data_IF_406365029955
#
_entry.id   IF_406365029955
#
_cell.length_a   1.000
_cell.length_b   1.000
_cell.length_c   1.000
_cell.angle_alpha   90.00
_cell.angle_beta   90.00
_cell.angle_gamma   90.00
#
_symmetry.space_group_name_H-M   'P 1'
#
loop_
_entity.id
_entity.type
_entity.pdbx_description
1 polymer ?
#
# COMPACT_ATOMS: atom_id res chain seq x y z
N UNK A 1 9.03 -26.65 3.47
CA UNK A 1 10.09 -25.62 2.69
C UNK A 1 11.40 -25.56 3.64
N UNK A 2 12.00 -25.03 2.93
CA UNK A 2 13.19 -25.32 3.54
C UNK A 2 13.42 -23.13 3.71
N UNK A 3 13.96 -22.60 4.51
CA UNK A 3 14.05 -21.29 5.12
C UNK A 3 15.60 -20.61 5.11
N UNK A 4 15.79 -19.43 4.72
CA UNK A 4 16.88 -18.63 5.10
C UNK A 4 16.90 -18.36 6.71
N UNK A 5 17.95 -17.60 6.90
CA UNK A 5 18.04 -16.23 8.14
C UNK A 5 17.14 -15.40 7.76
N UNK A 6 16.82 -14.71 6.52
CA UNK A 6 15.79 -13.74 5.67
C UNK A 6 14.74 -13.93 6.58
N UNK A 7 13.86 -14.89 6.58
CA UNK A 7 12.67 -15.62 6.99
C UNK A 7 12.40 -15.42 8.66
N UNK A 8 13.73 -15.66 9.34
CA UNK A 8 13.67 -14.98 10.60
C UNK A 8 13.60 -13.62 10.52
N UNK A 9 14.12 -13.30 9.91
CA UNK A 9 14.63 -11.80 9.71
C UNK A 9 12.52 -10.95 9.33
N UNK A 10 12.54 -11.31 8.50
CA UNK A 10 10.94 -11.17 7.90
C UNK A 10 10.08 -10.46 8.87
N UNK A 11 10.23 -11.86 10.11
CA UNK A 11 8.86 -11.76 11.54
C UNK A 11 9.78 -10.60 12.59
N UNK A 12 10.68 -10.64 12.75
CA UNK A 12 11.55 -9.30 13.22
C UNK A 12 10.95 -8.09 12.92
N UNK A 13 11.24 -7.70 11.68
CA UNK A 13 11.52 -6.85 10.72
C UNK A 13 9.31 -6.05 10.76
N UNK A 14 8.60 -7.51 10.50
CA UNK A 14 7.02 -6.63 10.57
C UNK A 14 6.63 -6.47 11.69
N UNK A 15 7.41 -6.92 12.75
CA UNK A 15 6.96 -6.54 14.26
C UNK A 15 7.34 -4.86 14.78
N UNK A 16 8.68 -5.08 14.10
CA UNK A 16 9.12 -3.92 14.43
C UNK A 16 8.78 -2.60 13.48
N UNK A 17 8.21 -2.94 12.51
CA UNK A 17 7.99 -1.96 11.41
C UNK A 17 6.06 -1.04 12.26
N UNK A 18 5.34 -1.82 12.64
CA UNK A 18 4.39 -1.67 13.50
C UNK A 18 4.41 -1.10 14.81
N UNK A 19 5.50 -1.44 15.29
CA UNK A 19 5.71 -0.78 17.00
C UNK A 19 6.41 0.26 16.61
N UNK A 20 7.28 0.44 15.48
CA UNK A 20 7.60 1.74 14.67
C UNK A 20 6.53 2.75 14.49
N UNK A 21 5.01 2.58 14.08
CA UNK A 21 3.98 3.09 13.71
C UNK A 21 3.18 3.81 15.00
N UNK A 22 3.42 2.31 16.27
CA UNK A 22 2.35 3.05 17.23
C UNK A 22 3.14 4.02 17.81
N UNK A 23 4.80 3.59 18.62
CA UNK A 23 5.74 5.16 18.83
C UNK A 23 4.98 6.29 18.52
N UNK A 24 5.04 6.15 16.72
CA UNK A 24 4.99 7.29 15.82
C UNK A 24 3.76 8.41 16.51
N UNK A 25 2.62 7.43 16.34
CA UNK A 25 1.13 7.59 17.18
C UNK A 25 1.26 8.44 18.16
N UNK A 26 2.05 7.92 19.48
CA UNK A 26 1.93 7.83 20.72
C UNK A 26 2.88 9.37 21.21
N UNK A 27 4.12 9.13 20.47
CA UNK A 27 5.57 10.52 20.38
C UNK A 27 5.84 10.90 19.05
N UNK A 28 5.47 11.96 18.26
CA UNK A 28 5.74 12.75 16.87
C UNK A 28 7.40 12.90 17.15
N UNK A 29 8.30 12.73 18.21
CA UNK A 29 9.31 13.27 18.09
C UNK A 29 10.48 11.95 18.20
N UNK A 30 10.27 10.77 18.71
CA UNK A 30 10.92 9.83 18.18
C UNK A 30 12.10 10.03 19.47
N UNK A 31 13.47 8.90 18.72
CA UNK A 31 13.70 8.43 17.91
C UNK A 31 12.58 6.78 18.45
N UNK A 32 11.72 6.48 17.14
CA UNK A 32 11.02 5.09 17.03
C UNK A 32 11.58 3.93 16.80
N UNK A 33 12.66 3.98 16.80
CA UNK A 33 13.57 2.32 16.65
C UNK A 33 15.19 2.54 16.76
N UNK A 34 15.70 1.37 17.21
CA UNK A 34 16.66 1.30 17.46
C UNK A 34 17.80 0.81 16.09
N UNK A 35 16.85 -0.04 15.30
CA UNK A 35 17.56 -0.68 13.82
C UNK A 35 18.00 0.96 13.40
N UNK A 36 19.25 0.24 12.86
CA UNK A 36 19.70 1.81 11.99
C UNK A 36 19.55 1.63 10.52
N UNK A 37 19.01 0.31 10.34
CA UNK A 37 18.55 0.65 8.71
C UNK A 37 17.36 1.56 8.32
N UNK A 38 16.02 0.84 9.99
CA UNK A 38 14.86 1.34 9.73
C UNK A 38 14.92 3.15 9.85
N UNK A 39 16.28 3.22 10.72
CA UNK A 39 16.57 4.78 10.91
C UNK A 39 16.64 5.75 9.52
N UNK A 40 17.81 5.07 8.90
CA UNK A 40 18.50 5.84 7.94
C UNK A 40 17.34 5.14 6.79
N UNK A 41 16.84 4.56 6.37
CA UNK A 41 16.06 3.74 5.28
C UNK A 41 14.55 4.69 4.58
N UNK A 42 13.28 4.70 4.10
CA UNK A 42 12.38 4.66 3.85
C UNK A 42 11.51 3.38 3.94
N UNK A 43 10.97 3.46 4.56
CA UNK A 43 10.11 1.64 4.27
C UNK A 43 8.50 1.64 4.70
N UNK A 44 7.83 1.28 4.08
CA UNK A 44 6.36 1.63 4.36
C UNK A 44 5.55 1.02 5.50
N UNK A 45 4.44 1.06 5.96
CA UNK A 45 4.34 0.24 7.36
C UNK A 45 3.95 -1.44 7.16
N UNK A 46 3.65 -1.94 8.11
CA UNK A 46 3.10 -3.39 7.88
C UNK A 46 2.43 -3.57 7.38
N UNK A 47 1.10 -2.82 7.59
CA UNK A 47 -0.04 -2.80 7.41
C UNK A 47 0.21 -1.64 5.71
N UNK A 48 -0.28 -1.96 4.95
CA UNK A 48 -0.39 -1.09 3.36
C UNK A 48 -1.28 0.08 4.16
N UNK A 49 -2.70 -0.05 4.72
CA UNK A 49 -3.71 1.14 4.82
C UNK A 49 -2.97 1.83 6.29
N UNK A 50 -2.11 1.77 6.60
CA UNK A 50 -1.83 2.67 7.66
C UNK A 50 -0.32 3.65 6.64
N UNK A 51 -0.06 3.27 5.30
CA UNK A 51 0.67 4.49 4.80
C UNK A 51 0.38 5.83 5.06
N UNK A 52 1.03 6.52 5.07
CA UNK A 52 0.21 8.32 4.45
C UNK A 52 -0.23 8.37 3.02
N UNK A 53 0.32 7.86 2.46
CA UNK A 53 -0.88 8.00 1.07
C UNK A 53 -2.13 7.15 0.83
N UNK A 54 -2.07 5.69 1.75
CA UNK A 54 -3.12 5.11 2.06
C UNK A 54 -4.06 6.07 3.10
N UNK A 55 -3.72 6.49 4.24
CA UNK A 55 -4.26 6.93 4.77
C UNK A 55 -5.28 8.14 4.11
N UNK A 56 -4.45 9.25 3.03
CA UNK A 56 -5.23 10.04 2.62
C UNK A 56 -6.23 9.51 2.02
N UNK A 57 -6.21 8.55 0.89
CA UNK A 57 -7.01 8.06 0.09
C UNK A 57 -7.98 7.46 0.83
N UNK A 58 -7.90 7.07 2.08
CA UNK A 58 -9.31 6.38 2.88
C UNK A 58 -10.26 7.46 3.50
N UNK A 59 -9.60 8.36 4.19
CA UNK A 59 -9.81 9.38 4.75
C UNK A 59 -10.32 10.31 3.93
N UNK A 60 -9.18 11.22 3.24
CA UNK A 60 -10.02 12.41 2.64
C UNK A 60 -10.64 12.38 1.19
N UNK A 61 -10.10 11.13 0.58
CA UNK A 61 -10.50 10.76 -1.22
C UNK A 61 -11.57 9.92 -0.78
N UNK A 62 -12.38 8.75 -0.26
CA UNK A 62 -12.99 7.71 0.17
C UNK A 62 -14.04 8.28 0.79
N UNK A 63 -14.15 8.72 2.13
CA UNK A 63 -14.46 8.38 3.20
C UNK A 63 -15.26 10.16 3.83
N UNK A 64 -14.63 10.91 3.34
CA UNK A 64 -14.86 12.64 3.40
C UNK A 64 -16.06 12.82 3.57
N UNK A 65 -17.16 12.88 4.54
CA UNK A 65 -17.82 13.24 4.65
C UNK A 65 -18.69 14.13 3.59
N UNK A 66 -18.21 14.94 3.05
CA UNK A 66 -18.86 16.16 1.71
C UNK A 66 -18.91 15.31 0.71
N UNK A 67 -18.27 14.34 0.31
CA UNK A 67 -17.92 13.22 -0.93
C UNK A 67 -19.69 12.26 -0.86
N UNK A 68 -19.78 12.07 -1.74
CA UNK A 68 -20.60 11.30 -2.94
C UNK A 68 -20.17 9.52 -2.37
N UNK A 69 -21.01 8.84 -2.01
CA UNK A 69 -20.60 7.62 -1.60
C UNK A 69 -21.12 6.71 -2.84
N UNK A 70 -21.83 7.61 -3.97
CA UNK A 70 -22.45 6.87 -4.97
C UNK A 70 -21.13 5.60 -5.75
N UNK A 71 -21.02 4.67 -6.32
CA UNK A 71 -19.99 3.95 -6.64
C UNK A 71 -19.01 4.35 -7.79
N UNK A 72 -19.85 4.94 -8.79
CA UNK A 72 -19.25 5.86 -9.96
C UNK A 72 -18.03 6.95 -9.38
N UNK A 73 -18.61 7.86 -8.07
CA UNK A 73 -18.47 8.71 -7.82
C UNK A 73 -16.94 8.59 -6.90
N UNK A 74 -17.29 7.35 -6.56
CA UNK A 74 -15.80 6.63 -5.54
C UNK A 74 -15.01 6.23 -6.25
N UNK A 75 -15.70 5.67 -7.56
CA UNK A 75 -14.47 4.67 -7.91
C UNK A 75 -13.79 5.87 -8.90
N UNK A 76 -14.35 6.74 -9.71
CA UNK A 76 -13.47 7.77 -10.30
C UNK A 76 -12.72 8.67 -9.46
N UNK A 77 -12.67 8.80 -8.22
CA UNK A 77 -12.05 9.61 -7.19
C UNK A 77 -10.76 8.85 -6.97
N UNK A 78 -10.80 7.64 -6.28
CA UNK A 78 -10.17 6.27 -6.24
C UNK A 78 -9.07 6.04 -7.07
N UNK A 79 -9.44 5.82 -8.39
CA UNK A 79 -8.68 5.88 -9.63
C UNK A 79 -7.67 6.87 -10.18
N UNK A 80 -8.69 8.42 -10.15
CA UNK A 80 -8.00 9.45 -10.11
C UNK A 80 -6.75 9.58 -9.56
N UNK A 81 -7.05 9.34 -8.34
CA UNK A 81 -6.01 10.07 -6.67
C UNK A 81 -4.67 8.26 -7.18
N UNK A 82 -5.31 7.60 -7.72
CA UNK A 82 -4.58 6.57 -7.47
C UNK A 82 -3.34 6.45 -8.33
N UNK A 83 -4.03 6.92 -9.83
CA UNK A 83 -2.95 7.00 -11.37
C UNK A 83 -1.47 7.94 -10.90
N UNK A 84 -2.16 8.86 -9.92
CA UNK A 84 -0.55 9.73 -9.79
C UNK A 84 0.25 9.11 -8.20
N UNK A 85 -0.79 8.44 -7.43
CA UNK A 85 -0.94 8.18 -6.51
C UNK A 85 0.51 9.57 -5.23
N UNK A 86 -0.27 10.75 -4.92
CA UNK A 86 0.60 11.49 -5.08
C UNK A 86 -0.57 12.91 -4.56
N UNK A 87 -0.68 13.00 -2.95
CA UNK A 87 -1.40 14.15 -1.92
C UNK A 87 -1.11 15.64 -2.65
N UNK A 88 -0.12 16.15 -3.54
CA UNK A 88 0.20 17.20 -3.80
C UNK A 88 -0.40 16.96 -5.63
N UNK A 89 -1.09 16.11 -5.99
CA UNK A 89 -1.74 16.46 -7.14
C UNK A 89 -2.85 16.45 -7.34
N UNK A 90 -3.46 15.47 -6.35
CA UNK A 90 -4.89 15.26 -6.07
C UNK A 90 -5.32 17.10 -5.34
N UNK A 91 -4.74 17.55 -4.48
CA UNK A 91 -4.73 18.92 -3.77
C UNK A 91 -4.68 20.05 -4.75
N UNK A 92 -3.67 19.32 -5.69
CA UNK A 92 -3.86 20.89 -7.03
C UNK A 92 -4.99 20.83 -7.90
N UNK A 93 -5.28 19.47 -7.94
CA UNK A 93 -6.54 19.20 -8.66
C UNK A 93 -8.55 20.19 -8.04
N UNK A 94 -7.66 19.44 -6.72
CA UNK A 94 -9.00 19.76 -5.88
C UNK A 94 -8.91 21.59 -5.75
N UNK A 95 -7.78 22.25 -6.12
CA UNK A 95 -8.03 23.63 -5.68
C UNK A 95 -8.44 24.44 -7.08
N UNK A 96 -8.33 23.73 -8.09
CA UNK A 96 -8.70 24.10 -9.40
C UNK A 96 -10.36 23.95 -9.89
N UNK A 97 -10.62 22.92 -9.57
CA UNK A 97 -12.05 21.85 -9.68
C UNK A 97 -13.15 22.15 -8.35
N UNK A 98 -12.13 22.31 -7.20
CA UNK A 98 -13.23 22.19 -6.21
C UNK A 98 -13.20 20.71 -5.91
N UNK A 99 -14.69 20.08 -5.22
CA UNK A 99 -15.11 18.76 -5.25
C UNK A 99 -15.29 17.88 -6.39
N UNK A 100 -13.80 17.15 -6.25
CA UNK A 100 -13.61 16.00 -7.94
C UNK A 100 -14.80 15.47 -7.74
N UNK A 101 -15.46 15.43 -8.47
CA UNK A 101 -16.77 14.66 -9.28
C UNK A 101 -16.77 14.10 -10.22
N UNK A 102 -17.37 12.87 -10.63
CA UNK A 102 -17.80 12.51 -12.09
C UNK A 102 -18.15 12.77 -12.82
N UNK A 103 -19.45 13.56 -12.24
CA UNK A 103 -20.41 14.38 -13.14
C UNK A 103 -20.43 15.78 -13.72
N UNK A 104 -19.08 16.17 -13.07
CA UNK A 104 -18.53 17.83 -13.74
C UNK A 104 -17.19 17.80 -13.85
N UNK A 105 -16.91 16.38 -14.28
CA UNK A 105 -14.83 16.69 -14.29
C UNK A 105 -15.27 16.78 -15.60
N UNK A 106 -14.05 17.88 -16.16
CA UNK A 106 -13.61 18.33 -17.20
C UNK A 106 -12.02 17.77 -17.82
N UNK A 107 -11.70 16.82 -18.32
CA UNK A 107 -10.41 16.03 -18.33
C UNK A 107 -9.60 16.89 -19.25
N UNK A 108 -9.46 17.53 -19.99
CA UNK A 108 -9.08 18.48 -20.96
C UNK A 108 -8.72 19.53 -20.03
N UNK A 109 -9.39 19.88 -19.06
CA UNK A 109 -8.81 21.29 -18.02
C UNK A 109 -8.03 20.64 -17.12
N UNK A 110 -8.26 19.38 -16.75
CA UNK A 110 -7.51 18.55 -15.57
C UNK A 110 -6.19 18.64 -16.70
N UNK A 111 -6.21 17.78 -17.87
CA UNK A 111 -5.08 17.68 -18.45
C UNK A 111 -3.95 19.09 -19.19
N UNK A 112 -4.24 20.08 -18.98
CA UNK A 112 -3.84 21.24 -19.06
C UNK A 112 -3.13 21.65 -17.82
N UNK A 113 -3.93 21.67 -16.81
CA UNK A 113 -3.85 21.72 -15.34
C UNK A 113 -2.33 20.93 -15.12
N UNK A 114 -2.30 19.56 -15.30
CA UNK A 114 -1.42 18.32 -15.16
C UNK A 114 -0.09 18.86 -15.63
N UNK A 115 -0.36 19.24 -17.43
CA UNK A 115 0.76 19.98 -18.39
C UNK A 115 1.31 21.05 -18.01
N UNK A 116 0.93 22.17 -17.43
CA UNK A 116 1.58 22.96 -16.77
C UNK A 116 2.18 22.55 -15.43
N UNK A 117 1.74 21.84 -14.31
CA UNK A 117 2.28 21.25 -13.08
C UNK A 117 3.43 20.96 -14.04
N UNK A 118 3.46 20.30 -14.64
CA UNK A 118 4.97 19.21 -15.41
C UNK A 118 6.09 20.54 -15.53
N UNK A 119 5.02 21.26 -16.71
CA UNK A 119 6.06 22.54 -17.28
C UNK A 119 7.24 22.87 -16.51
N UNK A 120 6.24 23.31 -14.84
CA UNK A 120 7.12 24.07 -14.29
C UNK A 120 8.16 23.55 -13.22
N UNK A 121 8.73 22.18 -13.66
CA UNK A 121 9.14 20.89 -12.98
C UNK A 121 8.52 20.31 -11.79
N UNK A 122 7.38 20.29 -11.79
CA UNK A 122 6.65 19.66 -10.53
C UNK A 122 6.90 18.09 -11.07
N UNK A 123 6.92 17.14 -9.70
CA UNK A 123 6.29 15.91 -10.04
C UNK A 123 5.31 15.53 -9.71
N UNK A 124 4.31 15.25 -10.47
CA UNK A 124 3.02 15.40 -10.33
C UNK A 124 2.68 13.10 -10.01
N UNK A 125 3.74 12.32 -10.77
CA UNK A 125 3.86 11.01 -9.98
C UNK A 125 4.51 10.63 -8.65
N UNK A 126 3.54 10.03 -7.85
CA UNK A 126 4.53 9.52 -6.52
C UNK A 126 5.84 8.88 -7.27
N UNK A 127 6.93 8.45 -6.61
CA UNK A 127 7.84 7.75 -6.94
C UNK A 127 7.96 5.93 -6.43
N UNK A 128 6.63 6.05 -5.78
CA UNK A 128 6.09 4.59 -5.50
C UNK A 128 5.41 4.13 -6.87
N UNK A 129 5.95 2.46 -7.15
CA UNK A 129 5.72 2.07 -8.21
C UNK A 129 6.05 2.20 -9.43
N UNK A 130 6.33 2.05 -10.52
CA UNK A 130 6.29 2.59 -12.16
C UNK A 130 4.71 2.18 -12.69
N UNK A 131 4.16 3.36 -13.04
CA UNK A 131 3.01 4.10 -14.14
C UNK A 131 3.55 3.78 -15.63
N UNK A 132 2.92 2.80 -15.83
CA UNK A 132 3.62 3.11 -17.82
C UNK A 132 2.22 3.33 -18.47
N UNK A 133 2.35 4.72 -19.39
CA UNK A 133 1.59 5.17 -20.14
C UNK A 133 0.75 4.01 -20.80
N UNK A 134 -0.46 3.82 -20.63
CA UNK A 134 -1.52 3.12 -21.40
C UNK A 134 -1.94 3.55 -22.90
N UNK A 135 -1.65 2.83 -23.77
CA UNK A 135 -1.68 3.28 -25.48
C UNK A 135 -2.53 3.79 -25.59
N UNK A 136 -2.68 5.01 -25.41
CA UNK A 136 -3.38 5.45 -26.24
C UNK A 136 -3.08 6.90 -27.62
N UNK A 137 -1.78 6.76 -27.46
CA UNK A 137 -1.25 7.87 -28.65
C UNK A 137 -1.04 9.25 -28.05
N UNK A 138 -1.29 9.56 -26.41
CA UNK A 138 -1.03 10.82 -26.64
C UNK A 138 0.06 11.22 -26.40
N UNK A 139 1.06 12.28 -26.56
CA UNK A 139 2.10 12.99 -26.23
C UNK A 139 2.62 12.48 -24.91
N UNK A 140 1.67 13.30 -23.68
CA UNK A 140 2.01 13.33 -22.63
C UNK A 140 1.40 12.05 -22.15
N UNK A 141 2.27 11.39 -20.80
CA UNK A 141 1.96 10.17 -19.91
C UNK A 141 0.59 10.66 -19.11
N UNK A 142 0.58 11.64 -18.41
CA UNK A 142 -0.90 11.96 -18.11
C UNK A 142 -1.74 12.46 -18.69
N UNK A 143 -1.91 12.15 -20.15
CA UNK A 143 -3.34 12.58 -20.93
C UNK A 143 -3.51 11.03 -21.20
N UNK A 144 -2.37 9.95 -21.41
CA UNK A 144 -2.74 8.89 -21.76
C UNK A 144 -3.48 7.81 -20.32
N UNK A 145 -3.04 8.34 -19.31
CA UNK A 145 -3.67 7.86 -18.09
C UNK A 145 -5.30 8.69 -17.78
N UNK A 146 -5.61 10.01 -18.11
CA UNK A 146 -6.78 10.26 -18.15
C UNK A 146 -7.73 9.36 -19.23
N UNK A 147 -7.05 9.83 -20.42
CA UNK A 147 -7.78 9.18 -21.52
C UNK A 147 -7.80 7.27 -20.76
N UNK A 148 -7.79 6.54 -20.05
CA UNK A 148 -7.46 5.67 -19.46
C UNK A 148 -8.98 5.40 -18.09
N UNK A 149 -8.69 6.63 -17.47
CA UNK A 149 -9.68 7.14 -16.80
C UNK A 149 -11.24 6.99 -17.26
N UNK A 150 -11.26 7.84 -18.09
CA UNK A 150 -12.29 8.05 -19.02
C UNK A 150 -13.18 7.02 -19.93
N UNK A 151 -12.25 5.96 -20.31
CA UNK A 151 -12.40 4.76 -20.55
C UNK A 151 -13.13 4.22 -19.78
N UNK A 152 -12.63 3.45 -18.54
CA UNK A 152 -12.81 3.09 -17.56
C UNK A 152 -14.09 3.55 -16.68
N UNK A 153 -14.99 5.04 -16.60
CA UNK A 153 -15.86 5.39 -16.59
C UNK A 153 -16.98 5.50 -17.34
N UNK A 154 -16.76 5.26 -18.96
CA UNK A 154 -17.57 5.23 -19.51
C UNK A 154 -17.96 3.75 -20.14
N UNK A 155 -17.25 2.94 -19.45
CA UNK A 155 -17.18 1.28 -19.71
C UNK A 155 -18.31 0.68 -19.13
N UNK A 156 -18.76 1.59 -17.88
CA UNK A 156 -19.88 1.58 -16.51
C UNK A 156 -18.46 0.45 -16.08
N UNK A 157 -17.16 0.82 -15.90
CA UNK A 157 -16.66 -0.38 -15.10
C UNK A 157 -16.99 -0.06 -13.76
N UNK A 158 -17.20 1.04 -12.69
CA UNK A 158 -17.99 0.83 -11.44
C UNK A 158 -18.98 -0.49 -10.92
N UNK A 159 -20.09 -0.33 -12.43
CA UNK A 159 -21.33 -1.04 -11.95
C UNK A 159 -20.82 -2.67 -11.95
N UNK A 160 -19.94 -3.23 -13.04
CA UNK A 160 -19.47 -4.52 -13.49
C UNK A 160 -18.67 -4.90 -12.43
N UNK A 161 -17.96 -3.92 -11.49
CA UNK A 161 -16.94 -4.38 -10.44
C UNK A 161 -18.13 -4.27 -8.88
N UNK A 162 -19.00 -3.87 -8.71
CA UNK A 162 -20.21 -3.91 -7.92
C UNK A 162 -20.59 -5.35 -7.80
N UNK A 163 -21.15 -5.62 -9.70
CA UNK A 163 -21.79 -7.23 -10.06
C UNK A 163 -20.78 -8.63 -10.03
N UNK A 164 -19.45 -8.21 -9.50
CA UNK A 164 -18.29 -9.21 -9.44
C UNK A 164 -18.76 -9.74 -8.46
N UNK A 165 -18.78 -11.45 -8.23
CA UNK A 165 -19.11 -12.58 -7.31
C UNK A 165 -17.61 -12.39 -6.45
N UNK A 166 -16.25 -12.15 -6.56
CA UNK A 166 -15.25 -11.71 -5.94
C UNK A 166 -13.89 -11.01 -6.05
N UNK A 167 -13.24 -10.85 -5.26
CA UNK A 167 -11.71 -10.39 -5.45
C UNK A 167 -11.01 -10.02 -6.37
N UNK A 168 -11.27 -11.95 -7.11
CA UNK A 168 -10.04 -12.27 -8.11
C UNK A 168 -11.05 -11.58 -9.05
N UNK A 169 -12.16 -11.73 -9.85
CA UNK A 169 -13.07 -11.35 -10.71
C UNK A 169 -12.83 -9.46 -10.75
N UNK A 170 -13.17 -8.83 -9.63
CA UNK A 170 -12.82 -7.59 -9.73
C UNK A 170 -11.26 -7.14 -10.16
N UNK A 171 -10.61 -8.05 -9.86
CA UNK A 171 -8.86 -8.25 -10.59
C UNK A 171 -8.92 -8.41 -11.78
N UNK A 172 -9.26 -9.28 -12.24
CA UNK A 172 -9.34 -9.68 -14.00
C UNK A 172 -9.93 -8.48 -14.88
N UNK A 173 -11.08 -8.10 -14.23
CA UNK A 173 -12.11 -7.18 -14.77
C UNK A 173 -10.74 -5.71 -15.28
N UNK A 174 -10.21 -5.39 -13.95
CA UNK A 174 -9.43 -4.43 -13.81
C UNK A 174 -7.96 -4.46 -14.87
N UNK A 175 -7.73 -5.71 -14.78
CA UNK A 175 -6.63 -6.35 -15.50
C UNK A 175 -6.79 -6.23 -16.95
N UNK A 176 -7.80 -6.21 -17.23
CA UNK A 176 -8.12 -6.77 -19.08
C UNK A 176 -7.80 -4.75 -19.25
N UNK A 177 -7.76 -3.52 -18.88
CA UNK A 177 -7.45 -2.20 -19.18
C UNK A 177 -6.52 -2.45 -19.67
N UNK A 178 -6.25 -1.54 -20.62
CA UNK A 178 -4.74 -1.21 -21.60
C UNK A 178 -3.84 -0.32 -20.26
N UNK A 179 -2.53 -1.20 -20.21
CA UNK A 179 -1.51 -0.83 -19.69
C UNK A 179 -1.68 -0.59 -17.91
N UNK A 180 -2.76 -1.37 -17.37
CA UNK A 180 -2.54 -2.11 -16.43
C UNK A 180 -2.09 -3.48 -16.23
N UNK A 181 -0.72 -3.55 -15.75
CA UNK A 181 0.09 -4.86 -15.36
C UNK A 181 -0.99 -5.76 -13.99
N UNK A 182 -0.40 -7.11 -13.92
CA UNK A 182 -1.01 -7.71 -12.65
C UNK A 182 -0.52 -6.83 -10.98
N UNK A 183 0.46 -6.32 -11.30
CA UNK A 183 0.80 -5.57 -10.17
C UNK A 183 -0.17 -4.31 -9.91
N UNK A 184 -0.30 -3.54 -10.61
CA UNK A 184 -1.22 -2.49 -10.82
C UNK A 184 -2.81 -2.23 -10.63
N UNK A 185 -3.11 -3.64 -11.29
CA UNK A 185 -4.67 -3.86 -11.37
C UNK A 185 -4.82 -4.83 -10.01
N UNK A 186 -3.95 -5.35 -9.16
CA UNK A 186 -3.94 -5.89 -7.85
C UNK A 186 -3.89 -4.84 -7.18
N UNK A 187 -3.09 -3.33 -6.75
CA UNK A 187 -3.02 -2.50 -6.21
C UNK A 187 -4.53 -1.71 -6.27
N UNK A 188 -5.03 -1.96 -7.27
CA UNK A 188 -6.37 -0.94 -7.55
C UNK A 188 -7.39 -2.13 -7.25
N UNK A 189 -7.76 -2.88 -7.36
CA UNK A 189 -8.15 -3.66 -6.43
C UNK A 189 -8.41 -3.77 -5.12
N UNK A 190 -7.49 -3.64 -4.37
CA UNK A 190 -7.39 -3.36 -2.77
C UNK A 190 -7.76 -2.12 -2.71
N UNK A 191 -7.58 -0.88 -3.22
CA UNK A 191 -7.07 0.98 -3.11
C UNK A 191 -8.93 0.90 -3.36
N UNK A 192 -9.55 -0.23 -4.12
CA UNK A 192 -10.58 0.18 -4.53
C UNK A 192 -11.77 -0.61 -2.90
N UNK A 193 -11.03 -2.21 -2.76
CA UNK A 193 -12.04 -2.37 -2.21
C UNK A 193 -12.09 -1.95 -0.41
N UNK A 194 -10.44 -0.47 -0.10
CA UNK A 194 -10.69 -0.20 1.03
C UNK A 194 -12.13 0.54 0.89
N UNK A 195 -12.89 0.76 0.04
CA UNK A 195 -14.14 2.00 0.12
C UNK A 195 -15.08 1.54 0.41
N UNK A 196 -16.45 2.60 0.20
CA UNK A 196 -17.61 1.46 0.02
C UNK A 196 -17.77 0.83 -1.01
N UNK A 197 -17.73 0.67 -1.95
CA UNK A 197 -17.77 0.20 -3.77
C UNK A 197 -17.67 -1.31 -3.58
N UNK A 198 -16.59 -1.82 -2.41
CA UNK A 198 -16.92 -3.55 -2.92
C UNK A 198 -16.64 -3.72 -1.29
N UNK A 199 -16.82 -4.81 -1.03
CA UNK A 199 -17.02 -5.32 0.50
C UNK A 199 -16.56 -7.17 0.32
N UNK A 200 -15.31 -7.19 -0.25
CA UNK A 200 -14.80 -8.23 -0.43
C UNK A 200 -13.64 -8.74 0.98
N UNK A 201 -13.86 -9.93 1.42
CA UNK A 201 -12.61 -9.96 2.44
C UNK A 201 -11.23 -9.77 1.98
N UNK A 202 -9.92 -9.35 2.41
CA UNK A 202 -8.67 -9.11 1.74
C UNK A 202 -8.06 -10.32 1.67
N UNK A 203 -8.42 -11.32 2.25
CA UNK A 203 -7.95 -12.58 2.41
C UNK A 203 -8.29 -13.50 1.06
N UNK A 204 -9.14 -13.09 0.75
CA UNK A 204 -9.91 -13.76 -0.25
C UNK A 204 -8.92 -13.87 -1.95
N UNK A 205 -7.99 -12.82 -2.01
CA UNK A 205 -6.99 -13.02 -3.07
C UNK A 205 -6.06 -12.29 -2.89
N UNK A 206 -4.69 -12.43 -3.37
CA UNK A 206 -3.30 -11.85 -3.39
C UNK A 206 -2.35 -12.31 -4.57
N UNK A 207 -2.34 -10.93 -5.27
CA UNK A 207 -0.75 -11.16 -6.39
C UNK A 207 -0.02 -11.00 -6.10
N UNK A 208 1.52 -11.56 -6.46
CA UNK A 208 2.57 -11.17 -5.74
C UNK A 208 3.20 -10.35 -6.83
N UNK A 209 3.55 -9.15 -6.12
CA UNK A 209 4.66 -8.38 -7.05
C UNK A 209 6.10 -8.13 -7.04
N UNK A 210 6.90 -7.82 -8.36
CA UNK A 210 8.11 -8.05 -8.08
C UNK A 210 9.18 -7.64 -7.23
N UNK A 211 8.56 -7.08 -5.87
CA UNK A 211 8.96 -6.98 -4.93
C UNK A 211 8.71 -8.27 -4.11
N UNK A 212 8.08 -8.64 -3.80
CA UNK A 212 7.54 -9.74 -3.07
C UNK A 212 8.21 -10.86 -3.48
N UNK A 213 8.01 -11.74 -5.13
CA UNK A 213 8.68 -12.56 -5.34
C UNK A 213 9.93 -12.74 -5.28
N UNK A 214 11.12 -11.51 -5.25
CA UNK A 214 11.84 -11.20 -4.39
C UNK A 214 12.75 -11.68 -3.02
N UNK A 215 11.76 -10.94 -2.31
CA UNK A 215 11.89 -11.26 -1.24
C UNK A 215 11.33 -12.70 -0.62
N UNK A 216 10.71 -13.44 -1.49
CA UNK A 216 10.41 -14.94 -1.31
C UNK A 216 11.41 -15.68 -1.53
N UNK A 217 12.12 -14.97 -2.77
CA UNK A 217 13.60 -16.05 -3.39
C UNK A 217 14.36 -15.99 -2.23
N UNK A 218 14.59 -14.98 -1.48
CA UNK A 218 15.43 -14.47 -0.47
C UNK A 218 15.15 -15.28 1.19
N UNK A 219 13.45 -15.00 1.63
CA UNK A 219 13.21 -16.15 2.58
C UNK A 219 13.46 -17.69 2.41
N UNK A 220 13.00 -17.68 1.46
CA UNK A 220 12.92 -19.55 0.96
C UNK A 220 14.25 -20.48 0.16
N UNK A 221 14.86 -21.02 0.42
CA UNK A 221 15.85 -21.72 0.02
C UNK A 221 15.18 -22.57 -1.24
N UNK A 222 14.24 -23.22 -0.61
CA UNK A 222 13.16 -23.88 -1.45
C UNK A 222 12.00 -23.85 -1.17
N UNK A 223 10.81 -23.34 -2.15
CA UNK A 223 9.38 -23.40 -2.02
C UNK A 223 8.69 -25.11 -2.09
N UNK A 224 9.10 -25.96 -2.42
CA UNK A 224 8.89 -27.21 -2.67
C UNK A 224 7.62 -27.25 -3.75
N UNK A 225 8.01 -26.22 -4.84
CA UNK A 225 6.79 -26.42 -5.52
C UNK A 225 5.96 -25.15 -5.71
N UNK A 226 5.63 -24.58 -4.48
CA UNK A 226 4.87 -23.60 -4.03
C UNK A 226 4.85 -22.45 -5.01
N UNK A 227 3.54 -21.47 -5.52
CA UNK A 227 3.68 -20.30 -6.17
C UNK A 227 3.83 -19.50 -4.95
N UNK A 228 4.46 -18.27 -5.63
CA UNK A 228 4.65 -17.16 -4.71
C UNK A 228 3.17 -16.38 -3.63
N UNK A 229 1.90 -17.05 -4.33
CA UNK A 229 0.66 -16.58 -3.49
C UNK A 229 0.39 -17.95 -2.67
N UNK A 230 0.88 -19.36 -2.96
CA UNK A 230 0.60 -20.11 -1.81
C UNK A 230 1.45 -20.03 -0.89
N UNK A 231 2.73 -19.25 -1.12
CA UNK A 231 3.36 -18.87 0.13
C UNK A 231 3.08 -17.41 0.95
N UNK A 232 2.69 -16.36 0.44
CA UNK A 232 1.73 -15.40 0.93
C UNK A 232 0.68 -16.19 2.44
N UNK A 233 0.10 -17.29 1.43
CA UNK A 233 -1.20 -17.34 1.81
C UNK A 233 -0.62 -18.10 3.32
N UNK A 234 0.36 -19.41 2.99
CA UNK A 234 1.04 -19.77 4.18
C UNK A 234 1.52 -18.90 5.46
N UNK A 235 2.07 -18.39 5.07
CA UNK A 235 2.89 -17.18 5.87
C UNK A 235 1.87 -16.59 6.45
N UNK A 236 0.74 -16.10 5.74
CA UNK A 236 -0.32 -15.56 6.40
C UNK A 236 -1.36 -16.73 7.58
N UNK A 237 -1.16 -17.56 7.48
CA UNK A 237 -2.47 -18.91 8.37
C UNK A 237 -0.95 -18.58 9.24
N UNK A 238 0.20 -19.01 9.47
CA UNK A 238 1.08 -19.24 10.38
C UNK A 238 1.35 -17.90 11.36
N UNK A 239 0.79 -17.16 11.02
CA UNK A 239 1.70 -15.82 11.27
C UNK A 239 1.69 -16.06 13.04
N UNK A 240 0.43 -16.26 13.53
CA UNK A 240 0.30 -16.13 15.13
C UNK A 240 1.59 -17.07 15.94
N UNK A 241 1.47 -18.79 14.75
CA UNK A 241 3.29 -19.68 15.38
C UNK A 241 4.35 -19.05 14.93
N UNK A 242 4.46 -18.68 14.23
CA UNK A 242 5.90 -17.55 13.51
C UNK A 242 6.24 -16.94 14.41
N UNK A 243 5.47 -16.13 15.11
CA UNK A 243 6.00 -14.91 16.00
C UNK A 243 6.16 -15.55 17.13
N UNK A 244 4.94 -16.50 17.43
CA UNK A 244 5.06 -16.97 18.99
C UNK A 244 6.80 -18.05 19.36
N UNK A 245 7.01 -18.95 18.41
CA UNK A 245 7.98 -19.45 18.04
C UNK A 245 9.60 -18.50 17.85
N UNK A 246 9.13 -17.36 18.08
CA UNK A 246 10.15 -16.39 17.85
C UNK A 246 10.39 -15.74 18.82
N UNK A 247 9.70 -15.69 20.24
CA UNK A 247 9.20 -14.69 20.93
C UNK A 247 8.64 -13.52 20.74
N UNK A 248 8.51 -12.99 19.61
CA UNK A 248 7.96 -11.85 19.21
C UNK A 248 6.29 -11.94 19.90
N UNK A 249 6.05 -10.85 20.34
CA UNK A 249 4.57 -10.42 20.89
C UNK A 249 4.05 -9.30 19.86
N UNK A 250 3.36 -9.90 19.03
CA UNK A 250 3.00 -9.44 17.98
C UNK A 250 0.84 -9.18 17.67
N UNK A 251 0.58 -8.13 18.64
CA UNK A 251 -1.25 -8.13 19.03
C UNK A 251 -1.71 -7.51 17.23
N UNK A 252 -0.92 -7.33 16.55
CA UNK A 252 -1.39 -7.11 15.31
C UNK A 252 -1.94 -5.30 14.62
N UNK A 253 -2.64 -5.03 13.90
CA UNK A 253 -2.76 -3.39 13.70
C UNK A 253 -3.96 -3.26 14.60
N UNK A 254 -4.34 -2.88 15.81
CA UNK A 254 -5.21 -2.69 16.65
C UNK A 254 -5.90 -3.98 16.90
N UNK A 255 -5.27 -4.99 17.24
CA UNK A 255 -5.96 -6.32 16.89
C UNK A 255 -6.31 -7.07 16.27
N UNK A 256 -5.96 -6.43 14.59
CA UNK A 256 -6.16 -6.82 13.46
C UNK A 256 -4.76 -8.25 12.89
N UNK A 257 -5.21 -9.00 12.80
CA UNK A 257 -4.38 -9.96 12.19
C UNK A 257 -4.00 -9.29 10.65
N UNK A 258 -2.50 -9.66 10.21
CA UNK A 258 -2.33 -9.60 9.20
C UNK A 258 -2.92 -10.08 7.98
N UNK A 259 -3.29 -9.85 7.10
CA UNK A 259 -3.88 -9.90 5.46
C UNK A 259 -2.83 -10.22 4.74
N UNK A 260 -3.03 -11.44 3.57
CA UNK A 260 -2.29 -11.68 2.40
C UNK A 260 -1.21 -10.81 1.83
N UNK A 261 -2.27 -9.56 1.51
CA UNK A 261 -1.79 -8.06 1.01
C UNK A 261 -0.61 -7.49 1.98
N UNK A 262 -0.90 -7.87 3.17
CA UNK A 262 0.50 -7.33 4.29
C UNK A 262 1.82 -7.51 4.36
N UNK A 263 1.37 -9.00 4.14
CA UNK A 263 2.48 -10.24 4.04
C UNK A 263 2.69 -10.20 2.19
N UNK A 264 2.62 -9.92 1.45
CA UNK A 264 3.03 -9.72 0.45
C UNK A 264 3.46 -7.92 0.05
N UNK A 265 3.28 -7.34 0.74
CA UNK A 265 3.94 -6.28 1.12
C UNK A 265 5.12 -5.86 1.79
N UNK A 266 5.19 -7.24 3.21
CA UNK A 266 6.28 -7.55 3.79
C UNK A 266 7.17 -8.48 3.13
N UNK A 267 7.08 -8.94 1.93
CA UNK A 267 7.92 -9.85 1.12
C UNK A 267 9.05 -8.66 0.46
N UNK A 268 7.67 -7.50 -0.15
CA UNK A 268 8.21 -6.61 -1.02
C UNK A 268 9.69 -5.99 -0.13
N UNK A 269 9.40 -5.68 0.89
CA UNK A 269 10.24 -4.39 2.24
C UNK A 269 11.28 -5.63 2.73
N UNK A 270 11.37 -6.88 2.46
CA UNK A 270 12.58 -7.50 3.31
C UNK A 270 13.65 -7.35 2.39
N UNK A 271 12.80 -7.75 0.84
CA UNK A 271 13.70 -7.55 -0.18
C UNK A 271 14.70 -6.41 -0.29
N UNK A 272 13.95 -5.64 0.44
CA UNK A 272 15.19 -4.23 0.16
C UNK A 272 15.60 -3.83 1.66
N UNK A 273 15.17 -4.77 3.27
CA UNK A 273 15.85 -4.31 4.32
C UNK A 273 16.96 -5.25 3.84
N UNK A 274 17.03 -6.62 3.59
CA UNK A 274 18.15 -7.68 3.21
C UNK A 274 19.33 -7.39 2.63
N UNK A 275 19.33 -6.29 2.01
CA UNK A 275 20.27 -5.61 1.09
C UNK A 275 21.49 -5.67 1.92
N UNK A 276 21.04 -5.03 2.84
CA UNK A 276 22.13 -4.19 3.75
C UNK A 276 22.17 -5.30 4.94
N UNK A 277 20.96 -6.21 5.55
CA UNK A 277 21.12 -6.72 6.99
C UNK A 277 21.51 -8.23 6.24
N UNK A 278 21.76 -8.49 5.28
CA UNK A 278 22.15 -10.33 4.82
C UNK A 278 22.45 -9.65 3.40
N UNK A 279 23.69 -9.32 3.60
CA UNK A 279 24.46 -8.71 1.65
C UNK A 279 24.49 -10.04 1.09
N UNK A 280 25.10 -11.56 1.57
CA UNK A 280 25.33 -12.63 1.29
C UNK A 280 23.82 -13.26 0.46
N UNK A 281 22.89 -13.03 1.27
CA UNK A 281 21.53 -13.36 0.54
C UNK A 281 20.69 -12.67 -1.01
N UNK A 282 21.30 -13.35 -1.53
CA UNK A 282 20.61 -13.04 -3.29
C UNK A 282 19.59 -13.31 -3.86
N UNK A 283 18.99 -12.18 -4.04
CA UNK A 283 17.65 -12.49 -4.29
C UNK A 283 17.36 -12.64 -6.15
N UNK A 284 16.56 -13.09 -6.42
CA UNK A 284 16.59 -13.05 -7.98
C UNK A 284 16.55 -11.91 -8.97
N UNK A 285 16.23 -10.75 -8.21
CA UNK A 285 16.61 -9.03 -8.70
C UNK A 285 18.17 -9.01 -8.74
N UNK A 286 18.49 -9.34 -7.96
CA UNK A 286 20.25 -9.00 -7.36
C UNK A 286 20.37 -7.17 -7.21
N UNK A 287 19.73 -7.04 -6.84
CA UNK A 287 19.32 -5.56 -5.88
C UNK A 287 20.27 -5.49 -4.76
N UNK A 288 21.36 -4.65 -4.71
CA UNK A 288 22.08 -4.60 -3.83
C UNK A 288 22.08 -3.29 -2.66
N UNK A 289 21.89 -2.63 -2.82
CA UNK A 289 21.43 -1.24 -2.29
C UNK A 289 20.26 -0.58 -2.33
N UNK A 290 19.96 0.11 -0.94
CA UNK A 290 18.58 1.15 -0.71
C UNK A 290 19.31 2.11 -1.54
N UNK A 291 17.87 3.07 -2.21
CA UNK A 291 18.21 4.17 -3.01
C UNK A 291 17.78 5.75 -2.41
N UNK A 292 16.38 4.96 -1.26
CA UNK A 292 15.65 5.74 -0.92
C UNK A 292 16.27 6.07 0.63
N UNK A 293 16.77 6.92 1.52
CA UNK A 293 16.70 7.42 2.98
C UNK A 293 15.76 8.01 2.74
N UNK A 294 15.17 7.80 4.56
CA UNK A 294 14.33 8.40 4.89
C UNK A 294 14.59 9.89 5.83
N UNK A 295 14.01 10.85 5.40
CA UNK A 295 13.66 11.99 5.58
C UNK A 295 12.66 12.61 6.94
N UNK A 296 13.21 12.76 8.35
CA UNK A 296 12.12 13.28 9.26
C UNK A 296 11.21 14.18 8.72
N UNK A 297 10.05 14.53 9.09
CA UNK A 297 8.77 15.57 8.96
C UNK A 297 8.70 15.55 10.93
N UNK A 298 8.56 16.67 11.18
CA UNK A 298 8.35 16.97 12.26
C UNK A 298 7.03 16.84 12.42
N UNK A 299 6.41 16.97 11.56
CA UNK A 299 4.40 17.04 11.25
C UNK A 299 4.04 15.59 12.35
N UNK A 300 3.07 16.15 13.55
CA UNK A 300 2.07 15.05 13.70
C UNK A 300 1.47 13.95 13.07
N UNK A 301 1.53 12.78 13.52
CA UNK A 301 0.68 11.97 12.34
C UNK A 301 -0.64 12.43 12.80
N UNK A 302 -1.54 12.37 12.00
CA UNK A 302 -3.14 12.40 11.92
C UNK A 302 -3.48 11.39 12.73
N UNK A 303 -5.11 11.28 13.42
CA UNK A 303 -5.43 10.08 13.85
C UNK A 303 -5.70 9.13 13.06
N UNK A 304 -5.30 7.66 12.46
CA UNK A 304 -5.40 6.73 11.48
C UNK A 304 -6.82 6.62 11.28
N UNK A 305 -7.03 6.73 10.18
CA UNK A 305 -8.28 6.15 9.65
C UNK A 305 -8.35 4.64 8.40
N UNK A 306 -9.20 3.70 8.76
CA UNK A 306 -9.08 2.83 8.08
C UNK A 306 -10.36 2.59 7.62
N UNK A 307 -10.88 1.95 6.60
CA UNK A 307 -11.86 1.23 6.29
C UNK A 307 -13.01 0.75 7.72
N UNK A 308 -14.03 1.20 7.60
CA UNK A 308 -14.72 1.46 8.59
C UNK A 308 -15.52 -0.48 9.04
N UNK A 309 -15.69 -1.29 8.10
CA UNK A 309 -15.70 -2.63 7.79
C UNK A 309 -14.82 -3.53 8.45
N UNK A 310 -13.51 -3.03 9.03
CA UNK A 310 -12.40 -3.43 9.67
C UNK A 310 -12.45 -3.73 11.40
N UNK A 311 -13.50 -2.84 11.53
CA UNK A 311 -14.10 -2.82 13.11
C UNK A 311 -12.91 -2.06 14.14
N UNK A 312 -12.10 -1.66 13.25
CA UNK A 312 -10.58 -1.38 14.06
C UNK A 312 -10.71 0.02 14.70
N UNK A 313 -10.67 0.34 16.10
CA UNK A 313 -10.75 1.23 16.93
C UNK A 313 -9.33 2.10 16.75
N UNK A 314 -9.45 3.46 16.45
CA UNK A 314 -8.16 4.01 16.72
C UNK A 314 -8.06 5.08 17.79
N UNK A 315 -8.84 4.14 19.33
CA UNK A 315 -8.65 5.44 20.45
C UNK A 315 -7.43 5.41 20.84
N UNK A 316 -7.28 6.75 21.59
CA UNK A 316 -5.61 7.15 21.89
C UNK A 316 -5.67 5.98 23.20
N UNK A 317 -6.22 5.30 23.89
CA UNK A 317 -5.91 4.43 24.66
C UNK A 317 -5.34 3.43 24.44
N UNK A 318 -5.29 3.38 23.13
CA UNK A 318 -5.15 1.94 22.32
C UNK A 318 -4.26 1.94 21.96
N UNK A 319 -3.89 3.01 21.37
CA UNK A 319 -1.74 3.46 20.98
C UNK A 319 -1.35 3.17 22.50
N UNK A 320 -1.63 3.84 23.82
CA UNK A 320 -0.87 3.63 24.69
C UNK A 320 -0.33 2.32 25.05
N UNK A 321 -1.57 1.34 24.86
CA UNK A 321 -1.38 -0.02 25.09
C UNK A 321 -0.48 -0.53 24.61
N UNK A 322 -0.38 -0.75 23.65
CA UNK A 322 0.28 -0.82 22.58
C UNK A 322 1.96 -0.22 22.15
N UNK A 323 2.17 1.14 22.49
CA UNK A 323 3.12 1.74 23.37
C UNK A 323 3.75 0.64 23.93
N UNK A 324 3.19 0.27 25.27
CA UNK A 324 4.05 0.33 26.46
C UNK A 324 4.85 -1.27 26.21
N UNK A 325 3.53 -2.20 25.54
CA UNK A 325 3.60 -3.49 24.67
C UNK A 325 5.47 -3.59 23.97
N UNK A 326 5.24 -2.37 22.99
CA UNK A 326 6.66 -2.30 21.94
C UNK A 326 7.96 -1.92 22.86
N UNK A 327 7.79 -1.13 23.66
CA UNK A 327 8.91 -0.52 24.70
C UNK A 327 9.46 -1.53 25.71
N UNK A 328 8.24 -2.68 26.00
CA UNK A 328 9.18 -3.94 26.61
C UNK A 328 9.84 -4.94 25.31
N UNK A 329 9.37 -4.57 24.22
CA UNK A 329 9.95 -5.82 23.44
C UNK A 329 11.74 -5.18 22.95
N UNK A 330 12.02 -3.79 23.15
CA UNK A 330 12.82 -3.18 22.70
C UNK A 330 14.01 -3.59 23.97
N UNK A 331 13.71 -3.82 25.10
CA UNK A 331 14.58 -3.88 26.34
C UNK A 331 15.41 -5.47 26.49
N UNK A 332 14.57 -6.82 25.42
CA UNK A 332 14.66 -7.71 25.35
C UNK A 332 15.63 -7.97 23.96
N UNK A 333 16.35 -7.29 23.22
CA UNK A 333 16.90 -7.28 21.52
C UNK A 333 17.74 -6.18 21.78
#
# INVERSE_FOLDING_TARGET
>A
MNTTVVFDTYWRFAAERLSMFYRRLADPWGPWTNDPILREFRFTNTYRAADRVSQYLISEVQYRSERSQEPKEVFFRTILFKIFNKVDTWEALEREFGLLTWKDFDFERADQLLSRLHAKGRKIYSAAYIMPPPPFGKTRKHSNHLALLNLMMTDRLPDRLRQAPDLQTVYETILGYPGLGRFLAFQYAIDLNYSTLLDFDESEFVVAGPGALDGISKCFKSTDGQSAEEIINWVTERQSDEFASRGIDFAGLFGRRLQPIDCQNLFCEISKYSRVAHPDVQGIADRKRIKQSYRRTALKLPQPRFPPRWGVSTNPADVIVNKIRSEEQLELL
#
